data_IF_668108949050
#
_entry.id   IF_668108949050
#
_cell.length_a   1.000
_cell.length_b   1.000
_cell.length_c   1.000
_cell.angle_alpha   90.00
_cell.angle_beta   90.00
_cell.angle_gamma   90.00
#
_symmetry.space_group_name_H-M   'P 1'
#
loop_
_entity.id
_entity.type
_entity.pdbx_description
1 polymer ?
#
# COMPACT_ATOMS: atom_id res chain seq x y z
N UNK A 1 -20.15 -13.52 -5.55
CA UNK A 1 -20.95 -14.38 -6.13
C UNK A 1 -20.05 -13.61 -7.57
N UNK A 2 -19.16 -13.31 -8.39
CA UNK A 2 -18.88 -13.53 -9.26
C UNK A 2 -18.50 -14.34 -10.60
N UNK A 3 -19.80 -13.89 -11.42
CA UNK A 3 -19.66 -15.07 -12.85
C UNK A 3 -18.32 -15.00 -13.12
N UNK A 4 -17.84 -16.34 -13.48
CA UNK A 4 -16.64 -16.27 -14.68
C UNK A 4 -17.14 -15.58 -15.70
N UNK A 5 -16.91 -14.36 -16.12
CA UNK A 5 -16.84 -14.08 -17.79
C UNK A 5 -16.06 -15.01 -18.12
N UNK A 6 -16.52 -15.87 -18.71
CA UNK A 6 -15.01 -16.51 -19.88
C UNK A 6 -15.76 -15.70 -21.31
N UNK A 7 -15.47 -15.00 -21.22
CA UNK A 7 -14.58 -13.79 -22.62
C UNK A 7 -14.26 -14.95 -23.31
N UNK A 8 -14.93 -15.84 -23.94
CA UNK A 8 -14.57 -16.54 -25.36
C UNK A 8 -14.06 -15.56 -26.32
N UNK A 9 -12.22 -16.12 -26.65
CA UNK A 9 -11.97 -14.71 -26.71
C UNK A 9 -12.51 -14.06 -28.22
N UNK A 10 -12.96 -12.92 -28.38
CA UNK A 10 -12.75 -12.40 -29.74
C UNK A 10 -12.12 -13.15 -30.70
N UNK A 11 -13.16 -13.52 -32.13
CA UNK A 11 -12.72 -14.87 -32.46
C UNK A 11 -11.83 -14.00 -33.97
N UNK A 12 -11.14 -13.69 -33.56
CA UNK A 12 -9.71 -13.62 -34.19
C UNK A 12 -9.35 -15.41 -34.40
N UNK A 13 -9.40 -15.86 -35.80
CA UNK A 13 -9.20 -17.01 -36.11
C UNK A 13 -7.43 -17.15 -35.62
N UNK A 14 -7.13 -17.77 -34.56
CA UNK A 14 -5.73 -18.43 -34.26
C UNK A 14 -5.65 -19.78 -34.83
N UNK A 15 -4.13 -19.70 -35.13
CA UNK A 15 -3.72 -20.89 -36.05
C UNK A 15 -2.28 -21.33 -35.40
N UNK A 16 -2.65 -22.37 -34.56
CA UNK A 16 -1.38 -23.34 -34.17
C UNK A 16 -0.24 -23.33 -35.52
N UNK A 17 0.71 -22.83 -34.65
CA UNK A 17 2.16 -22.53 -35.30
C UNK A 17 2.86 -23.62 -35.52
N UNK A 18 3.37 -24.22 -33.94
CA UNK A 18 3.52 -25.70 -33.70
C UNK A 18 3.26 -25.50 -31.88
N UNK A 19 3.52 -27.15 -31.39
CA UNK A 19 3.28 -27.50 -30.36
C UNK A 19 4.45 -28.29 -29.68
N UNK A 20 5.26 -27.63 -28.64
CA UNK A 20 5.96 -28.16 -27.82
C UNK A 20 5.91 -29.07 -26.36
N UNK A 21 6.59 -29.56 -25.79
CA UNK A 21 6.17 -30.56 -24.62
C UNK A 21 6.77 -29.41 -23.09
N UNK A 22 7.75 -28.59 -23.66
CA UNK A 22 8.30 -27.85 -22.54
C UNK A 22 8.18 -26.81 -22.97
N UNK A 23 8.08 -25.40 -21.52
CA UNK A 23 7.83 -24.07 -21.88
C UNK A 23 9.22 -23.38 -22.70
N UNK A 24 10.12 -24.42 -22.11
CA UNK A 24 11.53 -23.97 -22.80
C UNK A 24 11.83 -23.99 -23.88
N UNK A 25 11.00 -25.11 -24.81
CA UNK A 25 11.37 -25.71 -25.95
C UNK A 25 10.21 -24.33 -26.92
N UNK A 26 9.55 -23.82 -25.97
CA UNK A 26 8.56 -22.95 -26.76
C UNK A 26 9.19 -21.43 -26.95
N UNK A 27 9.83 -21.18 -25.69
CA UNK A 27 10.84 -19.92 -25.78
C UNK A 27 11.71 -20.18 -27.21
N UNK A 28 12.18 -21.05 -27.15
CA UNK A 28 13.36 -21.37 -28.50
C UNK A 28 12.70 -21.17 -29.49
N UNK A 29 11.55 -21.79 -29.30
CA UNK A 29 10.85 -21.25 -30.82
C UNK A 29 10.39 -20.12 -31.17
N UNK A 30 10.11 -19.14 -30.28
CA UNK A 30 9.95 -17.94 -30.57
C UNK A 30 10.90 -17.30 -30.65
N UNK A 31 12.47 -17.37 -30.54
CA UNK A 31 13.51 -16.53 -29.96
C UNK A 31 13.99 -17.30 -31.70
N UNK A 32 13.58 -18.21 -32.11
CA UNK A 32 14.24 -18.36 -33.10
C UNK A 32 13.06 -17.56 -34.20
N UNK A 33 11.90 -17.87 -33.97
CA UNK A 33 10.95 -17.08 -34.83
C UNK A 33 11.63 -15.39 -35.28
N UNK A 34 11.72 -14.84 -33.89
CA UNK A 34 11.96 -13.32 -33.81
C UNK A 34 13.67 -13.15 -34.49
N UNK A 35 14.44 -14.15 -34.91
CA UNK A 35 15.65 -13.94 -35.48
C UNK A 35 15.50 -13.82 -36.76
N UNK A 36 14.26 -14.23 -37.47
CA UNK A 36 14.06 -14.47 -38.70
C UNK A 36 12.87 -13.67 -39.24
N UNK A 37 12.83 -12.34 -38.09
CA UNK A 37 11.64 -11.62 -38.17
C UNK A 37 10.49 -11.88 -38.43
N UNK A 38 9.97 -13.23 -37.72
CA UNK A 38 8.71 -13.47 -37.60
C UNK A 38 7.95 -12.32 -36.81
N UNK A 39 6.69 -12.05 -37.10
CA UNK A 39 5.91 -11.19 -35.76
C UNK A 39 5.16 -11.72 -34.64
N UNK A 40 6.28 -12.00 -33.87
CA UNK A 40 6.31 -12.87 -32.72
C UNK A 40 5.34 -11.91 -31.81
N UNK A 41 5.10 -10.33 -31.92
CA UNK A 41 4.37 -9.70 -30.90
C UNK A 41 3.08 -9.88 -30.66
N UNK A 42 2.19 -10.34 -31.89
CA UNK A 42 0.88 -11.21 -32.58
C UNK A 42 0.67 -12.58 -32.22
N UNK A 43 1.79 -12.89 -31.49
CA UNK A 43 1.64 -14.51 -31.01
C UNK A 43 1.45 -14.67 -29.89
N UNK A 44 0.91 -15.79 -29.08
CA UNK A 44 0.56 -16.13 -27.91
C UNK A 44 1.04 -17.55 -28.03
N UNK A 45 1.67 -17.41 -26.29
CA UNK A 45 1.61 -19.50 -26.00
C UNK A 45 0.45 -19.57 -25.31
N UNK A 46 0.18 -20.69 -25.78
CA UNK A 46 -0.90 -21.55 -25.23
C UNK A 46 -1.17 -22.14 -24.35
N UNK A 47 -0.54 -22.48 -22.70
CA UNK A 47 -0.32 -24.23 -22.52
C UNK A 47 -1.86 -24.64 -22.30
N UNK A 48 -1.84 -25.82 -22.83
CA UNK A 48 -3.06 -26.87 -22.88
C UNK A 48 -2.26 -28.02 -22.16
N UNK A 49 -3.67 -28.43 -21.41
CA UNK A 49 -3.69 -29.46 -20.80
C UNK A 49 -2.81 -29.24 -19.61
N UNK A 50 -2.65 -28.80 -18.85
CA UNK A 50 -1.95 -28.46 -17.54
C UNK A 50 -2.91 -29.12 -16.65
N UNK A 51 -2.30 -30.32 -16.27
CA UNK A 51 -2.26 -31.21 -14.70
C UNK A 51 -2.72 -29.97 -13.61
N UNK A 52 -3.85 -29.93 -12.99
CA UNK A 52 -4.09 -29.41 -11.63
C UNK A 52 -3.92 -30.10 -10.85
N UNK A 53 -2.72 -30.57 -10.42
CA UNK A 53 -2.42 -30.83 -8.78
C UNK A 53 -2.84 -30.70 -7.86
N UNK A 54 -3.43 -30.45 -7.24
CA UNK A 54 -4.46 -29.97 -6.02
C UNK A 54 -3.41 -31.35 -5.10
N UNK A 55 -2.73 -30.08 -4.22
CA UNK A 55 -1.77 -30.95 -2.64
C UNK A 55 -3.06 -30.72 -1.80
N UNK A 56 -3.89 -31.53 -1.33
CA UNK A 56 -5.19 -31.85 -0.78
C UNK A 56 -4.15 -32.08 0.79
N UNK A 57 -3.69 -30.76 1.29
CA UNK A 57 -3.20 -30.70 2.64
C UNK A 57 -3.48 -30.87 4.05
N UNK A 58 -5.26 -31.12 3.98
CA UNK A 58 -5.74 -31.41 4.55
C UNK A 58 -7.81 -31.04 4.33
N UNK A 59 -8.15 -31.08 5.89
CA UNK A 59 -9.52 -29.83 5.55
C UNK A 59 -9.48 -28.81 5.82
N UNK A 60 -9.67 -27.55 4.68
CA UNK A 60 -9.86 -26.57 4.76
C UNK A 60 -11.27 -26.07 5.25
N UNK A 61 -11.26 -26.01 6.93
CA UNK A 61 -12.36 -25.85 7.44
C UNK A 61 -13.21 -24.41 7.27
N UNK A 62 -13.88 -23.77 7.09
CA UNK A 62 -14.43 -22.24 6.96
C UNK A 62 -13.68 -21.59 8.51
N UNK A 63 -13.66 -22.66 9.68
CA UNK A 63 -12.87 -21.84 11.09
C UNK A 63 -11.62 -22.02 10.36
N UNK A 64 -10.62 -23.01 10.05
CA UNK A 64 -9.45 -22.76 10.07
C UNK A 64 -8.68 -21.52 9.13
N UNK A 65 -10.01 -21.33 7.90
CA UNK A 65 -9.70 -20.10 6.96
C UNK A 65 -9.76 -18.57 7.93
N UNK A 66 -11.44 -18.64 8.55
CA UNK A 66 -11.11 -17.77 9.52
C UNK A 66 -10.01 -17.43 10.48
N UNK A 67 -9.68 -18.65 11.35
CA UNK A 67 -8.83 -18.28 12.51
C UNK A 67 -7.40 -17.94 12.10
N UNK A 68 -6.96 -18.62 10.41
CA UNK A 68 -5.91 -17.91 9.97
C UNK A 68 -5.70 -15.95 9.61
N UNK A 69 -7.12 -16.24 9.17
CA UNK A 69 -7.46 -14.45 8.58
C UNK A 69 -7.32 -13.83 9.84
N UNK A 70 -7.97 -14.53 11.21
CA UNK A 70 -7.58 -13.59 12.56
C UNK A 70 -6.44 -13.60 13.06
N UNK A 71 -5.53 -14.09 12.89
CA UNK A 71 -4.20 -14.19 13.33
C UNK A 71 -2.91 -13.28 12.88
N UNK A 72 -3.55 -13.32 11.44
CA UNK A 72 -3.13 -12.07 10.58
C UNK A 72 -3.42 -10.64 10.93
N UNK A 73 -5.20 -10.37 10.79
CA UNK A 73 -5.65 -9.49 11.34
C UNK A 73 -5.29 -8.80 12.98
N UNK A 74 -4.85 -10.06 13.82
CA UNK A 74 -4.57 -9.37 15.19
C UNK A 74 -3.54 -8.56 15.38
N UNK A 75 -2.41 -9.29 14.09
CA UNK A 75 -1.36 -8.12 14.22
C UNK A 75 -1.51 -6.48 13.65
N UNK A 76 -2.29 -6.53 12.50
CA UNK A 76 -2.16 -5.34 11.91
C UNK A 76 -3.51 -4.22 13.25
N UNK A 77 -4.22 -4.80 13.40
CA UNK A 77 -5.14 -4.37 14.38
C UNK A 77 -4.30 -4.19 15.88
N UNK A 78 -3.51 -5.07 16.21
CA UNK A 78 -2.69 -4.56 17.20
C UNK A 78 -1.64 -3.23 16.79
N UNK A 79 -1.08 -2.81 15.93
CA UNK A 79 -0.81 -2.47 15.37
C UNK A 79 -0.87 -1.20 15.13
N UNK A 80 -2.33 -1.17 14.29
CA UNK A 80 -2.89 0.37 14.73
C UNK A 80 -3.48 0.79 15.95
N UNK A 81 -4.19 -0.18 17.18
CA UNK A 81 -4.48 0.24 18.13
C UNK A 81 -3.20 0.70 19.10
N UNK A 82 -2.15 0.40 18.90
CA UNK A 82 -1.23 1.01 19.87
C UNK A 82 -1.01 2.38 19.03
N UNK A 83 -0.81 2.07 17.71
CA UNK A 83 -0.48 3.14 17.17
C UNK A 83 -1.37 4.93 17.54
N UNK A 84 -2.54 4.57 17.67
CA UNK A 84 -3.83 5.27 17.81
C UNK A 84 -4.07 5.78 19.39
N UNK A 85 -3.52 4.70 20.20
CA UNK A 85 -3.18 4.50 21.75
C UNK A 85 -2.50 5.80 21.74
N UNK A 86 -0.97 5.47 21.50
CA UNK A 86 0.03 6.22 21.83
C UNK A 86 0.01 7.83 20.86
N UNK A 87 -0.25 7.86 19.85
CA UNK A 87 -0.85 9.10 18.96
C UNK A 87 -2.01 9.80 20.01
N UNK A 88 -3.62 9.09 20.60
CA UNK A 88 -4.44 9.58 21.26
C UNK A 88 -4.12 10.26 22.82
N UNK A 89 -2.33 9.91 23.12
CA UNK A 89 -1.78 10.18 24.16
C UNK A 89 -0.92 12.00 24.17
N UNK A 90 0.08 11.23 23.17
CA UNK A 90 1.00 12.09 22.76
C UNK A 90 0.30 13.78 22.16
N UNK A 91 -0.68 13.68 21.02
CA UNK A 91 -1.44 14.59 20.35
C UNK A 91 -1.62 15.54 21.08
N UNK A 92 -2.56 15.68 22.23
CA UNK A 92 -3.14 16.63 22.93
C UNK A 92 -1.88 16.91 24.23
N UNK A 93 -0.74 16.35 24.35
CA UNK A 93 0.13 16.66 24.91
C UNK A 93 1.32 17.93 24.01
N UNK A 94 1.26 17.47 22.88
CA UNK A 94 2.66 18.54 21.65
C UNK A 94 0.97 19.95 21.35
N UNK A 95 -0.56 19.37 21.45
CA UNK A 95 -0.85 20.80 21.27
C UNK A 95 -1.04 21.67 22.25
N UNK A 96 -1.16 21.15 23.44
CA UNK A 96 -1.35 21.98 24.28
C UNK A 96 0.29 22.97 24.74
N UNK A 97 1.49 22.21 24.19
CA UNK A 97 2.55 23.00 24.44
C UNK A 97 2.63 24.16 23.58
N UNK A 98 2.08 23.96 22.61
CA UNK A 98 1.77 24.74 20.89
C UNK A 98 1.11 25.58 21.51
N UNK A 99 -0.28 25.17 21.47
CA UNK A 99 -0.96 26.16 22.49
C UNK A 99 -0.43 27.06 23.44
N UNK A 100 -0.39 26.46 24.15
CA UNK A 100 0.94 27.50 25.69
C UNK A 100 2.34 28.23 25.16
N UNK A 101 2.98 27.93 23.82
CA UNK A 101 4.11 28.58 23.14
C UNK A 101 3.61 29.85 22.47
N UNK A 102 2.25 29.39 21.62
CA UNK A 102 2.11 30.34 20.89
C UNK A 102 1.13 31.31 21.79
N UNK A 103 0.72 30.87 22.70
CA UNK A 103 -0.16 32.12 23.79
C UNK A 103 0.89 33.03 24.34
N UNK A 104 2.26 31.98 24.73
CA UNK A 104 3.25 33.04 25.61
C UNK A 104 3.75 34.01 24.68
N UNK A 105 3.91 33.67 23.33
CA UNK A 105 4.32 34.16 22.12
C UNK A 105 3.71 35.32 22.24
N UNK A 106 1.87 35.20 21.95
CA UNK A 106 1.21 36.58 21.84
C UNK A 106 1.18 37.49 23.02
N UNK A 107 1.40 37.06 24.35
CA UNK A 107 1.09 37.59 25.79
C UNK A 107 2.82 38.43 25.97
N UNK A 108 3.59 37.78 25.82
CA UNK A 108 5.14 38.61 25.94
C UNK A 108 5.33 40.26 24.69
N UNK A 109 4.26 39.90 23.72
CA UNK A 109 3.67 41.28 22.74
C UNK A 109 3.44 42.83 23.54
N UNK A 110 2.80 42.11 24.33
CA UNK A 110 1.81 43.20 25.37
C UNK A 110 2.30 43.32 26.20
N UNK A 111 3.41 42.22 27.21
CA UNK A 111 4.14 43.12 28.24
C UNK A 111 5.03 44.23 28.23
N UNK A 112 6.16 44.11 27.24
CA UNK A 112 7.23 45.07 26.67
C UNK A 112 6.97 46.19 26.51
N UNK A 113 5.87 46.89 25.79
CA UNK A 113 5.50 48.02 25.56
C UNK A 113 5.06 49.05 26.89
N UNK A 114 4.26 48.36 28.60
CA UNK A 114 4.34 48.67 29.67
C UNK A 114 5.49 49.56 30.48
N UNK A 115 6.59 48.41 30.16
CA UNK A 115 7.64 49.09 31.26
C UNK A 115 8.68 49.73 30.73
N UNK A 116 8.53 49.90 29.24
CA UNK A 116 9.58 51.42 28.74
C UNK A 116 8.57 52.48 28.63
N UNK A 117 6.95 52.55 29.33
CA UNK A 117 7.34 53.49 29.77
C UNK A 117 6.73 54.35 30.84
N UNK A 118 7.39 53.68 32.01
CA UNK A 118 7.77 53.93 33.40
C UNK A 118 9.39 54.17 33.42
N UNK A 119 9.81 53.52 32.95
CA UNK A 119 11.66 54.05 33.05
C UNK A 119 11.39 55.30 32.49
N UNK A 120 10.74 55.98 31.20
CA UNK A 120 11.15 57.30 30.95
C UNK A 120 10.59 58.42 31.83
N UNK A 121 9.71 57.91 32.93
CA UNK A 121 8.77 59.25 33.90
C UNK A 121 10.49 59.86 34.73
N UNK A 122 11.25 58.68 34.98
CA UNK A 122 11.77 58.68 36.38
C UNK A 122 12.88 59.03 36.06
N UNK A 123 13.72 59.46 34.39
CA UNK A 123 14.90 60.50 34.29
C UNK A 123 14.58 61.56 33.80
N UNK A 124 12.92 62.32 33.83
CA UNK A 124 12.52 63.66 33.81
C UNK A 124 12.10 64.24 35.02
N UNK A 125 12.36 63.38 35.98
CA UNK A 125 12.60 64.45 37.74
C UNK A 125 13.70 64.58 38.19
N UNK A 126 14.93 63.98 37.35
CA UNK A 126 16.22 64.19 37.84
C UNK A 126 16.99 65.44 37.16
#
# INVERSE_FOLDING_TARGET
MSTPHNTRAETTPQRAVATYHSYEEAERAVDYLSDNEFPVQRTVIVGRGLDMVEQITGRYTYWSAAGKGAANGAVVGALFGWLFGLFGWVAPLIADLLLCAVRCRHRRGAGCSARHREARRHRRQA
#
